data_IF_545483930487
#
_entry.id   IF_545483930487
#
_cell.length_a   1.000
_cell.length_b   1.000
_cell.length_c   1.000
_cell.angle_alpha   90.00
_cell.angle_beta   90.00
_cell.angle_gamma   90.00
#
_symmetry.space_group_name_H-M   'P 1'
#
loop_
_entity.id
_entity.type
_entity.pdbx_description
1 polymer ?
#
# COMPACT_ATOMS: atom_id res chain seq x y z
N UNK A 1 -16.23 -7.47 8.50
CA UNK A 1 -17.12 -6.77 7.00
C UNK A 1 -17.25 -5.30 7.29
N UNK A 2 -18.22 -4.81 7.90
CA UNK A 2 -18.52 -3.26 8.18
C UNK A 2 -17.02 -2.83 8.65
N UNK A 3 -16.55 -2.93 9.86
CA UNK A 3 -15.68 -2.25 10.06
C UNK A 3 -14.54 -2.12 9.52
N UNK A 4 -14.75 -2.54 8.16
CA UNK A 4 -12.92 -3.04 7.31
C UNK A 4 -13.68 -1.90 6.10
N UNK A 5 -14.62 -1.96 6.00
CA UNK A 5 -14.74 -0.79 5.00
C UNK A 5 -14.80 0.60 5.30
N UNK A 6 -15.34 0.94 7.00
CA UNK A 6 -15.76 2.11 7.29
C UNK A 6 -14.24 2.58 8.04
N UNK A 7 -13.38 1.96 8.74
CA UNK A 7 -12.18 2.47 9.43
C UNK A 7 -11.23 2.13 8.69
N UNK A 8 -11.28 0.61 7.67
CA UNK A 8 -9.27 0.43 7.59
C UNK A 8 -9.56 0.16 6.24
N UNK A 9 -10.45 0.91 5.41
CA UNK A 9 -10.23 0.83 3.96
C UNK A 9 -10.00 2.76 3.97
N UNK A 10 -10.62 3.46 4.97
CA UNK A 10 -9.87 5.04 4.80
C UNK A 10 -8.93 5.11 5.17
N UNK A 11 -8.34 4.69 6.41
CA UNK A 11 -7.02 4.06 6.94
C UNK A 11 -5.97 3.65 5.66
N UNK A 12 -6.10 2.54 5.00
CA UNK A 12 -5.30 2.42 4.00
C UNK A 12 -4.78 2.97 3.04
N UNK A 13 -6.08 3.76 2.48
CA UNK A 13 -6.04 5.22 1.30
C UNK A 13 -5.10 6.52 2.43
N UNK A 14 -5.75 6.75 3.26
CA UNK A 14 -4.74 7.69 4.37
C UNK A 14 -3.06 7.38 4.16
N UNK A 15 -2.61 6.13 4.85
CA UNK A 15 -1.45 5.24 4.40
C UNK A 15 -0.83 5.16 2.95
N UNK A 16 -1.38 4.70 2.45
CA UNK A 16 -1.25 4.94 0.44
C UNK A 16 -0.83 6.95 0.43
N UNK A 17 -1.83 7.44 0.60
CA UNK A 17 -1.65 8.85 0.09
C UNK A 17 -0.05 9.60 0.75
N UNK A 18 0.29 9.01 2.29
CA UNK A 18 1.37 9.43 2.88
C UNK A 18 2.64 8.59 3.01
N UNK A 19 2.77 7.21 2.23
CA UNK A 19 3.36 6.44 1.13
C UNK A 19 3.50 6.82 0.22
N UNK A 20 2.97 7.54 -0.44
CA UNK A 20 3.15 8.51 -1.70
C UNK A 20 3.70 9.88 -1.65
N UNK A 21 2.95 10.23 -0.72
CA UNK A 21 3.81 11.61 -0.65
C UNK A 21 5.16 11.46 0.20
N UNK A 22 5.71 10.51 0.70
CA UNK A 22 6.79 10.03 1.51
C UNK A 22 7.66 9.44 0.14
N UNK A 23 7.09 8.95 -0.90
CA UNK A 23 7.96 8.55 -1.90
C UNK A 23 8.23 9.61 -3.00
N UNK A 24 7.72 10.46 -2.97
CA UNK A 24 7.77 12.04 -3.59
C UNK A 24 9.12 12.77 -3.35
N UNK A 25 8.82 13.01 -1.71
CA UNK A 25 9.77 13.76 -1.21
C UNK A 25 11.46 12.76 -1.06
N UNK A 26 10.93 11.52 -1.02
CA UNK A 26 12.58 10.43 -1.26
C UNK A 26 12.61 10.28 -2.50
N UNK A 27 12.00 10.68 -3.71
CA UNK A 27 12.17 10.31 -4.68
C UNK A 27 13.58 10.59 -5.37
N UNK A 28 14.37 11.84 -5.33
CA UNK A 28 15.95 12.54 -5.58
C UNK A 28 16.83 11.15 -5.10
N UNK A 29 16.75 10.92 -3.95
CA UNK A 29 17.52 10.15 -2.81
C UNK A 29 17.42 8.73 -3.51
N UNK A 30 16.25 7.98 -3.72
CA UNK A 30 16.39 6.81 -3.97
C UNK A 30 16.98 6.43 -5.42
N UNK A 31 16.56 7.52 -6.45
CA UNK A 31 17.43 7.50 -7.99
C UNK A 31 19.13 7.52 -7.95
N UNK A 32 19.10 8.14 -6.62
CA UNK A 32 20.79 8.14 -6.58
C UNK A 32 21.72 7.21 -5.99
N UNK A 33 20.41 6.68 -4.87
CA UNK A 33 21.03 5.35 -4.59
C UNK A 33 20.41 4.39 -5.32
N UNK A 34 19.69 4.20 -6.41
CA UNK A 34 19.42 3.16 -7.89
C UNK A 34 18.19 2.55 -7.28
N UNK A 35 17.87 2.62 -5.66
CA UNK A 35 16.76 2.01 -5.17
C UNK A 35 14.93 2.21 -5.69
N UNK A 36 15.03 3.42 -6.73
CA UNK A 36 13.67 3.89 -6.56
C UNK A 36 12.74 3.03 -6.88
N UNK A 37 12.61 1.82 -8.02
CA UNK A 37 11.47 0.88 -8.06
C UNK A 37 11.46 0.01 -7.04
N UNK A 38 12.53 -0.22 -6.18
CA UNK A 38 11.58 -0.89 -4.53
C UNK A 38 11.30 -0.17 -3.56
N UNK A 39 11.95 1.52 -3.60
CA UNK A 39 11.20 2.00 -2.63
C UNK A 39 9.52 2.28 -3.16
N UNK A 40 9.21 3.06 -4.76
CA UNK A 40 8.03 2.89 -5.00
C UNK A 40 7.53 1.60 -4.82
N UNK A 41 7.68 0.10 -5.08
CA UNK A 41 7.00 -0.64 -4.49
C UNK A 41 6.32 -0.80 -2.86
N UNK A 42 7.07 -0.34 -2.16
CA UNK A 42 6.88 -0.60 -0.94
C UNK A 42 6.37 0.73 -0.50
N UNK A 43 6.61 1.60 -0.93
CA UNK A 43 5.51 2.83 -0.18
C UNK A 43 4.67 3.23 -1.18
N UNK A 44 4.46 2.93 -2.01
CA UNK A 44 3.15 3.71 -2.94
C UNK A 44 2.25 1.66 -3.03
N UNK A 45 2.99 1.07 -4.30
CA UNK A 45 2.00 -0.06 -4.86
C UNK A 45 2.09 -1.21 -3.37
N UNK A 46 2.94 -1.66 -2.55
CA UNK A 46 1.85 -2.23 -1.48
C UNK A 46 1.03 -1.94 -0.32
N UNK A 47 1.14 -0.27 -0.26
CA UNK A 47 -0.35 0.10 0.68
C UNK A 47 -1.43 -0.08 -0.37
N UNK A 48 -1.13 0.14 -1.60
CA UNK A 48 -2.45 0.82 -2.91
C UNK A 48 -3.39 -0.58 -2.46
N UNK A 49 -2.07 -1.70 -3.18
CA UNK A 49 -2.76 -3.43 -3.38
C UNK A 49 -3.04 -3.87 -1.54
N UNK A 50 -2.96 -3.42 -0.90
CA UNK A 50 -3.88 -3.74 0.44
C UNK A 50 -5.32 -2.92 0.73
N UNK A 51 -5.04 -1.89 -0.32
CA UNK A 51 -6.02 -0.21 0.45
C UNK A 51 -7.19 -1.20 -0.60
N UNK A 52 -7.12 -1.78 -1.55
CA UNK A 52 -7.96 -2.00 -3.17
C UNK A 52 -8.29 -3.52 -3.63
N UNK A 53 -6.94 -4.03 -3.45
CA UNK A 53 -7.12 -5.48 -4.47
C UNK A 53 -7.54 -6.55 -3.19
N UNK A 54 -7.41 -6.53 -1.65
CA UNK A 54 -7.17 -7.49 -0.67
C UNK A 54 -8.81 -7.65 -0.51
N UNK A 55 -9.50 -9.15 0.11
CA UNK A 55 -10.62 -8.91 0.40
C UNK A 55 -11.07 -8.87 1.63
N UNK A 56 -12.76 -8.18 1.93
CA UNK A 56 -13.06 -7.61 2.67
C UNK A 56 -12.50 -8.84 4.29
N UNK A 57 -11.90 -8.06 5.33
CA UNK A 57 -12.12 -8.49 6.47
C UNK A 57 -10.31 -9.44 6.24
N UNK A 58 -9.61 -9.63 5.36
CA UNK A 58 -8.32 -10.09 4.70
C UNK A 58 -7.33 -8.74 5.18
N UNK A 59 -6.70 -9.44 6.28
CA UNK A 59 -5.32 -8.52 6.89
C UNK A 59 -4.53 -9.10 6.68
N UNK A 60 -3.66 -9.80 5.33
CA UNK A 60 -2.30 -10.39 5.13
C UNK A 60 -1.33 -9.79 5.76
N UNK A 61 -0.12 -10.33 6.67
CA UNK A 61 1.15 -10.33 7.09
C UNK A 61 2.21 -9.44 5.89
N UNK A 62 2.89 -8.62 6.61
CA UNK A 62 3.79 -8.03 5.23
C UNK A 62 4.13 -9.30 4.56
N UNK A 63 4.04 -9.53 3.40
CA UNK A 63 4.87 -10.08 1.86
C UNK A 63 3.95 -11.55 2.03
N UNK A 64 2.79 -11.58 2.97
CA UNK A 64 1.90 -12.39 2.35
C UNK A 64 0.78 -12.25 1.13
N UNK A 65 0.43 -12.81 0.70
CA UNK A 65 -0.40 -13.22 -0.82
C UNK A 65 -1.94 -12.64 -0.59
N UNK A 66 -2.26 -11.68 -0.68
CA UNK A 66 -3.59 -11.24 -0.30
C UNK A 66 -4.42 -12.44 -1.21
N UNK A 67 -5.91 -12.46 -0.76
CA UNK A 67 -6.97 -12.35 -1.12
C UNK A 67 -7.49 -12.13 -2.34
N UNK A 68 -7.20 -12.22 -3.54
CA UNK A 68 -7.51 -11.14 -4.70
C UNK A 68 -9.18 -11.02 -4.52
N UNK A 69 -10.41 -10.68 -4.33
CA UNK A 69 -11.36 -10.48 -4.67
C UNK A 69 -11.21 -10.78 -6.46
N UNK A 70 -11.51 -11.79 -6.89
CA UNK A 70 -11.88 -12.27 -7.92
C UNK A 70 -13.29 -12.10 -7.89
N UNK A 71 -13.62 -11.17 -9.50
CA UNK A 71 -15.08 -10.88 -9.32
C UNK A 71 -16.07 -11.82 -10.20
#
# INVERSE_FOLDING_TARGET
MLIDLILARPMGLAGTLVGTAAFIVASPFTLMSGTFLQSGRRLVVYPAKFTFTRGLGDFPGYMEDYQIVEE
#
